data_IF_302070695902
#
_entry.id   IF_302070695902
#
_cell.length_a   1.000
_cell.length_b   1.000
_cell.length_c   1.000
_cell.angle_alpha   90.00
_cell.angle_beta   90.00
_cell.angle_gamma   90.00
#
_symmetry.space_group_name_H-M   'P 1'
#
loop_
_entity.id
_entity.type
_entity.pdbx_description
1 polymer ?
#
# COMPACT_ATOMS: atom_id res chain seq x y z
N UNK A 1 0.45 4.38 -14.74
CA UNK A 1 0.18 3.88 -13.47
C UNK A 1 0.11 4.68 -12.13
N UNK A 2 -1.12 4.78 -11.27
CA UNK A 2 -1.47 5.68 -10.29
C UNK A 2 -1.14 5.31 -9.19
N UNK A 3 -0.05 6.44 -8.33
CA UNK A 3 0.67 5.26 -6.88
C UNK A 3 -0.23 6.69 -6.13
N UNK A 4 -1.12 5.53 -5.09
CA UNK A 4 -1.81 6.54 -3.78
C UNK A 4 -0.64 5.62 -2.64
N UNK A 5 -0.59 6.70 -1.54
CA UNK A 5 -0.13 6.66 -0.61
C UNK A 5 -1.31 6.73 0.95
N UNK A 6 -1.94 5.87 1.70
CA UNK A 6 -2.74 6.25 2.66
C UNK A 6 -1.81 6.06 3.90
N UNK A 7 -2.18 7.06 4.68
CA UNK A 7 -1.48 7.00 6.35
C UNK A 7 -2.44 6.76 7.05
N UNK A 8 -2.24 5.69 8.40
CA UNK A 8 -3.03 5.00 8.91
C UNK A 8 -2.23 5.02 10.58
N UNK A 9 -2.86 5.24 11.83
CA UNK A 9 -2.47 5.25 13.01
C UNK A 9 -2.26 3.85 13.47
N UNK A 10 -1.01 3.60 13.99
CA UNK A 10 -0.71 1.99 14.44
C UNK A 10 -1.84 1.91 15.52
N UNK A 11 -2.53 2.36 15.95
CA UNK A 11 -3.50 1.68 16.81
C UNK A 11 -4.58 1.29 16.30
N UNK A 12 -4.93 1.28 14.84
CA UNK A 12 -5.99 0.95 13.91
C UNK A 12 -5.63 -0.25 12.88
N UNK A 13 -4.00 -0.53 13.52
CA UNK A 13 -3.66 -1.98 12.55
C UNK A 13 -4.57 -3.02 12.43
N UNK A 14 -4.81 -3.49 13.42
CA UNK A 14 -5.09 -4.30 13.73
C UNK A 14 -6.72 -4.55 13.14
N UNK A 15 -7.64 -3.27 12.68
CA UNK A 15 -8.70 -3.68 11.66
C UNK A 15 -8.38 -3.29 10.13
N UNK A 16 -6.78 -2.91 9.90
CA UNK A 16 -6.50 -2.69 8.99
C UNK A 16 -6.16 -4.39 8.28
N UNK A 17 -5.41 -4.97 9.14
CA UNK A 17 -5.11 -6.62 8.94
C UNK A 17 -5.96 -7.23 8.71
N UNK A 18 -7.77 -6.89 9.35
CA UNK A 18 -8.47 -7.64 9.37
C UNK A 18 -9.13 -7.41 7.61
N UNK A 19 -8.83 -6.22 7.46
CA UNK A 19 -9.66 -5.54 6.43
C UNK A 19 -8.65 -6.11 4.84
N UNK A 20 -7.24 -6.30 5.15
CA UNK A 20 -6.59 -6.98 4.01
C UNK A 20 -6.80 -8.51 4.28
N UNK A 21 -6.89 -8.96 5.56
CA UNK A 21 -7.30 -10.15 4.97
C UNK A 21 -8.69 -10.66 4.50
N UNK A 22 -9.69 -10.04 4.59
CA UNK A 22 -11.19 -9.99 3.88
C UNK A 22 -10.80 -10.30 2.14
N UNK A 23 -11.52 -11.27 2.53
CA UNK A 23 -12.07 -11.81 0.84
C UNK A 23 -11.15 -12.04 -0.47
N UNK A 24 -10.00 -12.68 -0.15
CA UNK A 24 -8.69 -12.61 -1.07
C UNK A 24 -9.31 -12.67 -2.77
N UNK A 25 -10.03 -13.59 -2.43
CA UNK A 25 -10.58 -14.29 -4.07
C UNK A 25 -11.81 -13.23 -4.73
N UNK A 26 -11.91 -12.45 -4.21
CA UNK A 26 -13.07 -11.36 -4.81
C UNK A 26 -12.90 -11.09 -6.38
N UNK A 27 -12.97 -10.46 -7.09
CA UNK A 27 -12.51 -9.96 -8.29
C UNK A 27 -12.17 -8.57 -8.07
N UNK A 28 -12.13 -7.78 -6.83
CA UNK A 28 -11.40 -6.83 -6.32
C UNK A 28 -10.99 -7.14 -4.89
N UNK A 29 -10.26 -6.96 -4.50
CA UNK A 29 -9.83 -7.69 -2.88
C UNK A 29 -8.32 -6.79 -2.88
N UNK A 30 -8.13 -6.53 -1.42
CA UNK A 30 -6.56 -6.00 -1.14
C UNK A 30 -5.57 -7.08 -1.58
N UNK A 31 -6.17 -8.50 -1.41
CA UNK A 31 -5.33 -9.52 -1.92
C UNK A 31 -4.63 -9.79 -3.35
N UNK A 32 -5.61 -9.24 -4.00
CA UNK A 32 -5.28 -8.74 -5.31
C UNK A 32 -4.10 -7.57 -5.68
N UNK A 33 -4.88 -6.86 -5.24
CA UNK A 33 -4.78 -5.31 -5.45
C UNK A 33 -2.45 -5.31 -4.65
N UNK A 34 -2.50 -6.35 -3.70
CA UNK A 34 -1.15 -6.39 -2.92
C UNK A 34 -0.80 -5.33 -2.37
N UNK A 35 -1.35 -4.75 -1.39
CA UNK A 35 -1.18 -2.98 -0.81
C UNK A 35 0.63 -3.45 -0.56
N UNK A 36 1.26 -2.43 -0.68
CA UNK A 36 2.79 -2.71 0.16
C UNK A 36 2.24 -1.97 1.39
N UNK A 37 2.64 -2.29 3.01
CA UNK A 37 2.80 -1.53 3.73
C UNK A 37 4.05 -1.23 4.66
N UNK A 38 4.22 0.14 4.78
CA UNK A 38 5.62 0.38 5.42
C UNK A 38 5.36 0.70 6.65
N UNK A 39 5.80 0.50 7.94
CA UNK A 39 6.10 0.94 9.28
C UNK A 39 6.83 2.38 9.33
N UNK A 40 6.34 3.37 9.89
CA UNK A 40 7.37 4.60 10.16
C UNK A 40 7.22 5.20 11.31
N UNK A 41 7.86 5.13 12.16
CA UNK A 41 7.62 6.22 13.07
C UNK A 41 6.44 5.79 14.10
N UNK A 42 5.26 6.30 14.42
CA UNK A 42 4.20 5.81 15.37
C UNK A 42 2.96 5.64 13.92
N UNK A 43 3.08 5.44 12.54
CA UNK A 43 2.06 5.18 11.85
C UNK A 43 2.39 4.09 10.55
N UNK A 44 1.46 4.22 10.21
CA UNK A 44 1.28 2.44 9.18
C UNK A 44 1.08 4.09 7.96
N UNK A 45 1.55 3.21 6.91
CA UNK A 45 1.80 3.23 5.25
C UNK A 45 1.15 2.17 4.69
N UNK A 46 -0.06 2.73 4.44
CA UNK A 46 -0.37 1.61 2.77
C UNK A 46 0.23 2.33 1.27
N UNK A 47 1.09 1.90 0.43
CA UNK A 47 1.15 2.18 -0.62
C UNK A 47 0.21 1.47 -2.02
N UNK A 48 -0.55 1.83 -2.83
CA UNK A 48 -0.96 1.09 -3.58
C UNK A 48 -0.64 1.91 -4.96
N UNK A 49 -0.35 0.64 -6.02
CA UNK A 49 -0.44 1.68 -7.19
C UNK A 49 -1.21 0.36 -8.30
N UNK A 50 -2.33 0.87 -8.94
CA UNK A 50 -3.02 0.42 -9.94
C UNK A 50 -3.74 1.58 -11.05
N UNK A 51 -4.15 1.31 -12.07
CA UNK A 51 -4.78 1.84 -13.17
C UNK A 51 -6.20 2.00 -13.74
N UNK A 52 -6.66 0.95 -12.74
CA UNK A 52 -8.32 0.70 -12.73
C UNK A 52 -8.73 1.79 -11.44
N UNK A 53 -9.73 2.25 -11.84
CA UNK A 53 -10.32 3.31 -11.57
C UNK A 53 -11.61 2.54 -10.58
N UNK A 54 -12.13 0.98 -10.66
CA UNK A 54 -12.62 0.31 -9.30
C UNK A 54 -11.94 -0.17 -8.87
N UNK A 55 -10.74 -0.19 -8.57
CA UNK A 55 -9.84 -0.26 -7.34
C UNK A 55 -9.62 0.85 -6.31
N UNK A 56 -9.92 2.16 -7.15
CA UNK A 56 -9.91 3.27 -6.07
C UNK A 56 -11.39 3.45 -5.46
N UNK A 57 -12.55 3.51 -6.33
CA UNK A 57 -13.28 2.87 -5.68
C UNK A 57 -13.56 2.57 -4.21
N UNK A 58 -12.74 1.00 -4.56
CA UNK A 58 -13.40 0.36 -3.93
C UNK A 58 -12.45 0.03 -2.20
N UNK A 59 -10.94 0.92 -2.93
CA UNK A 59 -9.98 0.87 -1.48
C UNK A 59 -10.62 2.40 -0.94
N UNK A 60 -11.51 3.48 -1.08
CA UNK A 60 -11.66 4.21 -0.39
C UNK A 60 -12.83 4.02 0.03
N UNK A 61 -13.77 3.02 -0.60
CA UNK A 61 -14.59 2.41 0.11
C UNK A 61 -14.52 1.80 1.40
N UNK A 62 -13.78 0.57 1.17
CA UNK A 62 -13.44 -0.31 2.55
C UNK A 62 -12.17 0.61 3.47
N UNK A 63 -11.43 2.05 3.23
CA UNK A 63 -11.11 2.24 4.44
C UNK A 63 -11.73 3.66 5.37
N UNK A 64 -12.60 3.62 4.48
CA UNK A 64 -13.62 4.05 5.76
C UNK A 64 -13.40 3.45 6.87
N UNK A 65 -13.63 2.02 6.75
CA UNK A 65 -13.86 1.59 8.15
C UNK A 65 -12.96 1.57 9.03
N UNK A 66 -12.25 2.22 8.17
CA UNK A 66 -10.73 2.49 9.35
C UNK A 66 -10.58 4.04 9.25
N UNK A 67 -10.99 4.64 10.89
CA UNK A 67 -11.24 5.42 11.27
C UNK A 67 -10.05 7.30 11.19
N UNK A 68 -8.49 6.31 11.49
CA UNK A 68 -7.39 7.18 10.99
C UNK A 68 -7.04 7.19 9.84
N UNK A 69 -7.59 6.08 8.37
CA UNK A 69 -6.87 6.31 7.06
C UNK A 69 -7.12 7.56 6.28
N UNK A 70 -6.64 8.29 6.63
CA UNK A 70 -6.36 9.35 5.18
C UNK A 70 -5.65 9.65 4.25
N UNK A 71 -5.50 10.12 3.27
CA UNK A 71 -3.76 10.27 2.01
C UNK A 71 -2.83 10.85 3.06
N UNK A 72 -1.56 10.26 2.69
CA UNK A 72 -0.67 11.00 3.29
C UNK A 72 -0.32 12.23 2.66
N UNK A 73 0.47 12.56 3.49
CA UNK A 73 1.16 14.32 3.16
C UNK A 73 1.82 14.11 2.35
N UNK A 74 2.11 15.17 0.88
CA UNK A 74 3.25 14.72 -0.16
C UNK A 74 4.41 14.47 0.50
N UNK A 75 5.03 15.18 1.62
CA UNK A 75 6.52 14.85 1.82
C UNK A 75 6.59 13.29 2.20
N UNK A 76 5.75 12.68 2.95
CA UNK A 76 5.72 11.33 3.59
C UNK A 76 5.51 10.43 2.34
N UNK A 77 4.72 10.85 1.47
CA UNK A 77 4.07 10.14 0.16
C UNK A 77 5.15 10.00 -0.79
N UNK A 78 6.01 10.97 -0.92
CA UNK A 78 7.26 11.10 -1.47
C UNK A 78 8.29 9.67 -1.33
N UNK A 79 8.84 10.17 0.38
CA UNK A 79 9.55 9.47 0.76
C UNK A 79 8.86 7.83 0.88
N UNK A 80 7.87 7.46 0.96
CA UNK A 80 7.33 6.24 1.18
C UNK A 80 7.54 5.59 -0.43
N UNK A 81 7.13 6.31 -1.92
CA UNK A 81 7.36 6.05 -2.79
C UNK A 81 8.52 5.51 -3.46
N UNK A 82 9.42 6.47 -3.03
CA UNK A 82 10.51 6.61 -3.25
C UNK A 82 11.47 5.58 -2.96
N UNK A 83 11.06 4.93 -1.37
CA UNK A 83 11.98 3.77 -1.05
C UNK A 83 11.48 2.34 -1.50
N UNK A 84 9.68 2.87 -2.14
CA UNK A 84 9.56 1.44 -2.62
C UNK A 84 10.00 1.01 -4.31
N UNK A 85 10.20 1.89 -4.96
CA UNK A 85 10.61 2.19 -5.88
C UNK A 85 12.25 1.67 -5.99
N UNK A 86 13.09 2.32 -4.80
CA UNK A 86 14.53 2.14 -4.64
C UNK A 86 14.60 0.53 -4.82
N UNK A 87 13.45 0.18 -3.76
CA UNK A 87 13.45 -1.46 -3.35
C UNK A 87 13.60 -2.31 -4.68
N UNK A 88 12.05 -1.78 -5.64
CA UNK A 88 12.22 -2.92 -6.76
C UNK A 88 13.46 -2.47 -7.69
N UNK A 89 13.82 -1.50 -7.60
CA UNK A 89 15.21 -1.72 -8.28
C UNK A 89 15.95 -2.39 -8.02
N UNK A 90 16.42 -2.31 -7.14
CA UNK A 90 17.32 -3.20 -6.54
C UNK A 90 17.12 -4.21 -6.37
N UNK A 91 15.48 -4.87 -6.06
CA UNK A 91 15.08 -6.21 -6.23
C UNK A 91 15.60 -7.03 -7.80
N UNK A 92 15.19 -5.96 -8.96
CA UNK A 92 15.37 -6.37 -9.52
C UNK A 92 17.01 -6.08 -10.44
N UNK A 93 17.70 -5.54 -9.94
CA UNK A 93 19.44 -5.41 -10.03
C UNK A 93 19.95 -6.80 -9.64
N UNK A 94 19.36 -7.11 -8.11
CA UNK A 94 20.09 -8.22 -7.70
C UNK A 94 20.10 -9.54 -8.34
N UNK A 95 19.28 -9.97 -9.31
CA UNK A 95 19.43 -11.44 -9.99
C UNK A 95 20.08 -11.44 -11.01
N UNK A 96 20.58 -10.34 -11.89
CA UNK A 96 21.49 -10.24 -12.73
C UNK A 96 22.65 -10.30 -12.75
N UNK A 97 23.12 -10.59 -11.81
CA UNK A 97 24.83 -10.80 -11.45
C UNK A 97 24.87 -12.03 -10.70
N UNK A 98 23.80 -12.75 -10.37
CA UNK A 98 24.05 -14.92 -9.57
C UNK A 98 24.38 -15.55 -10.96
N UNK A 99 24.30 -15.00 -11.91
CA UNK A 99 24.28 -15.87 -13.65
C UNK A 99 25.68 -15.23 -14.41
N UNK A 100 26.10 -14.54 -14.20
CA UNK A 100 27.41 -14.12 -14.73
C UNK A 100 28.57 -14.30 -14.68
#
# INVERSE_FOLDING_TARGET
MEERVYQIDKKDKKQLDELLALDPYAPVSFGRISPVLREMDERLFMYIKSDDAGVWKFVDEKLKAVPSAKHAAKPDEDKIVKMIHDEEEAAAGGFGNIFG
#
